data_IF_035437737544
#
_entry.id   IF_035437737544
#
_cell.length_a   1.000
_cell.length_b   1.000
_cell.length_c   1.000
_cell.angle_alpha   90.00
_cell.angle_beta   90.00
_cell.angle_gamma   90.00
#
_symmetry.space_group_name_H-M   'P 1'
#
loop_
_entity.id
_entity.type
_entity.pdbx_description
1 polymer ?
#
# COMPACT_ATOMS: atom_id res chain seq x y z
N UNK A 1 -17.02 -15.30 0.46
CA UNK A 1 -15.41 -15.18 0.42
C UNK A 1 -15.42 -13.76 0.90
N UNK A 2 -14.71 -13.98 2.24
CA UNK A 2 -14.50 -11.89 2.69
C UNK A 2 -13.09 -11.86 1.84
N UNK A 3 -13.46 -10.86 1.40
CA UNK A 3 -11.91 -10.00 0.96
C UNK A 3 -10.98 -9.93 1.61
N UNK A 4 -9.58 -9.93 0.87
CA UNK A 4 -8.26 -10.17 1.88
C UNK A 4 -8.05 -8.86 2.21
N UNK A 5 -8.90 -8.07 2.19
CA UNK A 5 -8.59 -6.39 2.89
C UNK A 5 -9.30 -6.47 4.28
N UNK A 6 -10.31 -7.54 4.43
CA UNK A 6 -11.14 -7.63 5.50
C UNK A 6 -10.43 -8.66 6.64
N UNK A 7 -10.65 -8.16 7.37
CA UNK A 7 -10.33 -9.32 8.88
C UNK A 7 -11.50 -8.89 9.34
N UNK A 8 -11.77 -10.14 10.39
CA UNK A 8 -12.96 -10.72 11.41
C UNK A 8 -12.67 -10.58 12.45
N UNK A 9 -13.25 -10.16 13.53
CA UNK A 9 -12.46 -9.55 14.95
C UNK A 9 -14.05 -9.89 15.57
N UNK A 10 -14.07 -10.83 16.91
CA UNK A 10 -14.68 -10.83 17.84
C UNK A 10 -14.79 -9.87 18.56
N UNK A 11 -15.95 -8.94 18.43
CA UNK A 11 -16.32 -7.68 19.10
C UNK A 11 -17.55 -7.94 20.55
N UNK A 12 -16.82 -7.59 21.10
CA UNK A 12 -17.88 -8.24 22.88
C UNK A 12 -18.49 -6.90 22.88
N UNK A 13 -20.07 -7.06 23.02
CA UNK A 13 -20.96 -5.91 23.45
C UNK A 13 -20.70 -5.72 24.48
N UNK A 14 -20.87 -4.77 25.15
CA UNK A 14 -20.86 -3.67 26.17
C UNK A 14 -22.22 -3.59 26.95
N UNK A 15 -23.00 -4.42 25.96
CA UNK A 15 -24.44 -4.94 26.96
C UNK A 15 -24.55 -5.56 28.01
N UNK A 16 -25.47 -5.60 28.72
CA UNK A 16 -25.92 -6.64 29.83
C UNK A 16 -25.57 -7.75 29.83
N UNK A 17 -26.06 -8.43 28.75
CA UNK A 17 -25.94 -9.90 28.14
C UNK A 17 -24.80 -10.62 27.65
N UNK A 18 -24.14 -9.60 27.64
CA UNK A 18 -22.38 -10.46 26.97
C UNK A 18 -22.12 -10.81 25.92
N UNK A 19 -23.30 -10.66 24.75
CA UNK A 19 -23.79 -10.93 23.71
C UNK A 19 -22.13 -10.61 22.86
N UNK A 20 -21.07 -11.56 21.97
CA UNK A 20 -20.33 -11.35 20.76
C UNK A 20 -21.12 -11.46 19.76
N UNK A 21 -20.11 -10.64 18.92
CA UNK A 21 -20.25 -10.45 17.34
C UNK A 21 -19.31 -10.52 16.55
N UNK A 22 -19.31 -11.04 15.55
CA UNK A 22 -18.08 -10.86 14.44
C UNK A 22 -18.40 -9.74 13.19
N UNK A 23 -17.35 -8.73 13.88
CA UNK A 23 -17.36 -7.63 12.98
C UNK A 23 -16.25 -7.75 11.61
N UNK A 24 -16.48 -7.86 10.41
CA UNK A 24 -15.51 -6.98 9.53
C UNK A 24 -14.83 -5.61 9.66
N UNK A 25 -13.68 -6.04 9.41
CA UNK A 25 -12.80 -4.87 9.87
C UNK A 25 -11.81 -4.35 8.38
N UNK A 26 -11.66 -3.21 8.58
CA UNK A 26 -10.51 -3.31 6.73
C UNK A 26 -8.99 -3.52 7.46
N UNK A 27 -8.07 -4.55 6.99
CA UNK A 27 -6.81 -4.03 7.44
C UNK A 27 -5.63 -3.11 7.00
N UNK A 28 -5.28 -2.74 7.58
CA UNK A 28 -3.98 -1.99 7.39
C UNK A 28 -2.53 -2.43 6.84
N UNK A 29 -2.16 -2.78 5.73
CA UNK A 29 -0.35 -3.11 6.11
C UNK A 29 0.84 -1.78 5.50
N UNK A 30 1.55 -1.90 5.98
CA UNK A 30 2.58 -1.37 5.36
C UNK A 30 2.82 -1.10 4.25
N UNK A 31 2.71 0.12 3.32
CA UNK A 31 3.39 -0.18 1.94
C UNK A 31 4.93 1.00 1.71
N UNK A 32 6.07 0.39 1.34
CA UNK A 32 7.79 0.79 1.20
C UNK A 32 7.44 1.76 -0.65
N UNK A 33 6.99 2.51 0.06
CA UNK A 33 7.36 3.25 -1.62
C UNK A 33 8.81 3.50 -1.94
N UNK A 34 9.62 2.75 -3.06
CA UNK A 34 11.01 3.31 -3.93
C UNK A 34 11.10 4.06 -4.96
N UNK A 35 12.17 4.91 -4.86
CA UNK A 35 12.00 5.69 -6.02
C UNK A 35 13.55 5.47 -6.67
N UNK A 36 14.01 5.18 -8.00
CA UNK A 36 14.91 4.87 -8.75
C UNK A 36 15.31 6.45 -9.78
N UNK A 37 16.06 6.67 -9.87
CA UNK A 37 16.53 7.79 -10.88
C UNK A 37 17.54 6.93 -12.00
N UNK A 38 17.37 7.30 -13.29
CA UNK A 38 18.49 6.18 -14.08
C UNK A 38 19.92 5.91 -14.04
N UNK A 39 20.47 6.57 -13.11
CA UNK A 39 21.79 6.19 -12.53
C UNK A 39 22.42 5.93 -11.27
N UNK A 40 20.86 5.93 -10.56
CA UNK A 40 20.87 5.73 -8.91
C UNK A 40 20.40 4.16 -8.64
N UNK A 41 20.74 3.72 -7.30
CA UNK A 41 20.18 2.43 -6.76
C UNK A 41 18.83 2.61 -5.89
N UNK A 42 17.81 2.20 -6.36
CA UNK A 42 16.33 2.24 -5.89
C UNK A 42 17.01 2.64 -4.49
N UNK A 43 16.35 3.62 -3.58
CA UNK A 43 16.12 4.03 -2.35
C UNK A 43 14.54 4.09 -1.84
N UNK A 44 14.06 3.98 -0.71
CA UNK A 44 12.94 4.39 -0.32
C UNK A 44 12.78 5.49 0.29
N UNK A 45 11.65 5.89 -0.02
CA UNK A 45 11.35 7.27 -0.46
C UNK A 45 9.99 7.28 1.06
N UNK A 46 9.41 6.63 1.29
CA UNK A 46 8.22 6.66 2.36
C UNK A 46 7.53 5.23 2.46
N UNK A 47 7.50 5.16 3.60
CA UNK A 47 6.85 4.03 4.30
C UNK A 47 5.35 4.78 4.77
N UNK A 48 3.89 4.07 4.29
CA UNK A 48 2.64 4.48 4.64
C UNK A 48 1.81 3.25 5.48
N UNK A 49 0.99 3.21 6.05
CA UNK A 49 -0.05 2.24 6.31
C UNK A 49 -1.42 2.65 4.94
N UNK A 50 -2.02 1.31 4.72
CA UNK A 50 -2.67 1.35 3.63
C UNK A 50 -3.68 0.21 3.94
N UNK A 51 -5.23 0.26 3.22
CA UNK A 51 -5.66 -0.91 3.13
C UNK A 51 -4.83 -1.64 1.50
N UNK A 52 -4.45 -3.24 1.77
CA UNK A 52 -4.19 -3.28 0.40
C UNK A 52 -4.95 -3.95 -0.42
N UNK A 53 -4.44 -3.51 -1.53
CA UNK A 53 -5.26 -4.07 -3.56
C UNK A 53 -4.47 -3.31 -4.23
N UNK A 54 -5.43 -1.99 -4.39
CA UNK A 54 -4.75 -1.22 -5.54
C UNK A 54 -3.21 -0.47 -5.55
N UNK A 55 -2.49 -1.35 -5.27
CA UNK A 55 -1.34 -0.58 -4.73
C UNK A 55 -0.30 0.11 -5.70
N UNK A 56 -0.37 -0.05 -7.18
CA UNK A 56 0.18 0.65 -7.91
C UNK A 56 -0.21 2.25 -8.25
N UNK A 57 -1.75 2.09 -8.84
CA UNK A 57 -2.76 3.25 -8.65
C UNK A 57 -3.05 3.80 -7.27
N UNK A 58 -2.35 3.63 -6.58
CA UNK A 58 -2.15 4.42 -5.33
C UNK A 58 -1.21 5.18 -5.48
N UNK A 59 0.41 4.41 -5.83
CA UNK A 59 1.47 4.93 -5.67
C UNK A 59 1.36 6.06 -7.20
N UNK A 60 0.65 6.06 -8.24
CA UNK A 60 0.84 6.92 -9.00
C UNK A 60 -0.27 7.72 -8.50
N UNK A 61 -1.27 8.08 -7.65
CA UNK A 61 -2.14 9.34 -7.73
C UNK A 61 -0.74 9.43 -6.23
N UNK A 62 0.06 9.10 -5.73
CA UNK A 62 0.82 10.06 -4.43
C UNK A 62 1.62 10.28 -4.83
N UNK A 63 2.45 10.32 -5.81
CA UNK A 63 3.66 10.61 -6.46
C UNK A 63 2.96 12.25 -7.69
N UNK A 64 1.76 12.09 -8.09
CA UNK A 64 1.46 13.29 -8.43
C UNK A 64 0.68 14.13 -7.55
N UNK A 65 -0.14 13.62 -6.48
CA UNK A 65 -0.50 14.55 -5.01
C UNK A 65 0.68 15.20 -4.77
N UNK A 66 1.62 14.81 -4.34
CA UNK A 66 3.15 15.40 -3.64
C UNK A 66 3.97 16.03 -4.66
N UNK A 67 3.68 16.19 -5.94
CA UNK A 67 4.52 16.56 -6.87
C UNK A 67 5.57 16.26 -7.23
N UNK A 68 6.13 14.72 -7.32
CA UNK A 68 7.06 13.91 -7.35
C UNK A 68 7.31 13.98 -9.10
N UNK A 69 5.87 13.66 -9.69
CA UNK A 69 5.91 13.64 -10.83
C UNK A 69 4.62 14.48 -11.10
N UNK A 70 5.03 15.37 -12.47
CA UNK A 70 4.22 16.46 -12.81
C UNK A 70 3.15 15.48 -13.87
N UNK A 71 3.31 14.30 -15.08
CA UNK A 71 2.98 13.78 -15.74
C UNK A 71 2.85 12.49 -15.44
N UNK A 72 2.54 11.24 -16.44
CA UNK A 72 2.52 10.11 -16.24
C UNK A 72 3.75 10.07 -17.00
N UNK A 73 4.36 10.59 -18.06
CA UNK A 73 5.50 10.63 -18.84
C UNK A 73 6.77 10.25 -18.12
N UNK A 74 6.82 11.17 -16.62
CA UNK A 74 7.82 11.25 -15.79
C UNK A 74 8.18 9.62 -15.04
N UNK A 75 6.81 8.88 -15.28
CA UNK A 75 7.21 7.32 -14.54
C UNK A 75 7.71 6.43 -16.02
N UNK A 76 8.82 6.23 -15.58
CA UNK A 76 9.24 5.38 -16.64
C UNK A 76 9.06 3.69 -16.53
N UNK A 77 8.84 3.09 -15.25
CA UNK A 77 8.63 2.29 -14.75
C UNK A 77 8.10 1.52 -13.70
N UNK A 78 6.88 1.03 -13.43
CA UNK A 78 6.28 1.06 -11.99
C UNK A 78 5.92 -0.61 -11.73
N UNK A 79 6.33 -1.27 -10.72
CA UNK A 79 6.17 -2.67 -10.06
C UNK A 79 6.34 -2.81 -8.73
N UNK A 80 5.80 -4.11 -8.04
CA UNK A 80 6.24 -4.46 -6.74
C UNK A 80 7.28 -5.42 -6.93
N UNK A 81 8.14 -5.04 -5.80
CA UNK A 81 9.32 -5.13 -5.79
C UNK A 81 10.03 -6.10 -4.74
N UNK A 82 8.75 -6.58 -3.85
CA UNK A 82 9.22 -7.11 -2.60
C UNK A 82 9.58 -8.61 -2.64
N UNK A 83 10.60 -8.98 -1.93
CA UNK A 83 11.19 -10.41 -1.51
C UNK A 83 10.39 -10.82 -0.47
N UNK A 84 10.30 -12.33 -0.59
CA UNK A 84 9.90 -12.97 0.16
C UNK A 84 8.31 -13.40 0.78
N UNK A 85 8.41 -12.91 2.05
CA UNK A 85 6.73 -12.29 2.69
C UNK A 85 6.42 -11.10 2.63
N UNK A 86 7.32 -10.44 1.46
CA UNK A 86 6.55 -8.61 1.44
C UNK A 86 6.66 -8.46 -0.29
N UNK A 87 6.05 -9.72 -0.80
CA UNK A 87 5.98 -9.45 -2.08
C UNK A 87 5.58 -8.32 -2.95
N UNK A 88 4.14 -8.08 -1.96
CA UNK A 88 3.19 -6.66 -2.62
C UNK A 88 3.73 -5.35 -1.74
N UNK A 89 4.30 -5.45 -0.64
CA UNK A 89 4.04 -4.67 0.46
C UNK A 89 5.38 -3.33 0.18
N UNK A 90 6.41 -3.67 -1.46
CA UNK A 90 7.35 -2.88 -1.76
C UNK A 90 6.87 -2.56 -3.06
N UNK A 91 6.67 -1.29 -3.58
CA UNK A 91 6.46 -0.50 -4.70
C UNK A 91 7.82 0.44 -5.25
N UNK A 92 8.21 -0.30 -6.46
CA UNK A 92 9.37 0.45 -6.90
C UNK A 92 8.69 0.88 -8.12
N UNK A 93 9.13 2.44 -8.49
CA UNK A 93 8.78 3.68 -9.37
C UNK A 93 9.94 4.05 -9.72
N UNK A 94 10.15 4.25 -11.11
CA UNK A 94 11.56 4.09 -11.56
C UNK A 94 10.86 5.53 -12.31
N UNK A 95 11.89 7.15 -12.23
CA UNK A 95 11.46 8.13 -12.96
C UNK A 95 12.45 8.62 -14.18
N UNK A 96 12.08 9.23 -15.04
CA UNK A 96 13.09 9.69 -16.08
C UNK A 96 13.56 10.88 -15.49
N UNK A 97 15.22 11.39 -16.41
CA UNK A 97 15.50 12.11 -15.87
C UNK A 97 15.19 13.01 -15.34
#
# INVERSE_FOLDING_TARGET
MIPDFLRTFPVPRHDLDGASSEVPVPVEEPLELQLRYPDDPPSTLVVLMRTPGDDLDFVVGFLLAERIIDSPADLVELREAGIGRNTHNIVLATLAP
#
